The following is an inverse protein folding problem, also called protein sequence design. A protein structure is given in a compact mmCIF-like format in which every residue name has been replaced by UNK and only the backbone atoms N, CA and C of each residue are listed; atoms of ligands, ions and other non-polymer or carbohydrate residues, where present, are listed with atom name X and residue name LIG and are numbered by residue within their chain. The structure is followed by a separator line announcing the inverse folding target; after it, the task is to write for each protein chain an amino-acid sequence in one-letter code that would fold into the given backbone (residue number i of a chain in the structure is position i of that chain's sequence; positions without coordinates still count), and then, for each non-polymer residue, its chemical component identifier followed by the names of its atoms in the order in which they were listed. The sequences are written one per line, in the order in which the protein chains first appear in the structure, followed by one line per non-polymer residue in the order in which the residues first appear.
data_IF_946469148121
#
_entry.id   IF_946469148121
#
_cell.length_a   1.000
_cell.length_b   1.000
_cell.length_c   1.000
_cell.angle_alpha   90.00
_cell.angle_beta   90.00
_cell.angle_gamma   90.00
#
_symmetry.space_group_name_H-M   'P 1'
#
loop_
_entity.id
_entity.type
_entity.pdbx_description
1 polymer ?
#
# COMPACT_ATOMS: atom_id res chain seq x y z
N UNK A 1 23.27 11.24 -7.79
CA UNK A 1 22.17 10.52 -7.32
C UNK A 1 22.40 9.01 -8.02
N UNK A 2 22.73 7.64 -7.42
CA UNK A 2 22.64 6.67 -7.91
C UNK A 2 21.58 6.06 -8.13
N UNK A 3 21.24 6.52 -9.58
CA UNK A 3 19.94 6.13 -10.45
C UNK A 3 19.31 4.18 -10.16
N UNK A 4 18.52 4.22 -9.07
CA UNK A 4 17.39 3.36 -8.92
C UNK A 4 16.41 3.04 -9.85
N UNK A 5 16.12 1.73 -10.83
CA UNK A 5 15.04 1.82 -11.49
C UNK A 5 14.26 0.93 -10.95
N UNK A 6 12.96 1.16 -11.75
CA UNK A 6 12.18 0.04 -11.18
C UNK A 6 11.26 -0.92 -12.03
N UNK A 7 11.50 -2.16 -12.53
CA UNK A 7 11.11 -3.23 -13.59
C UNK A 7 9.78 -3.48 -13.00
N UNK A 8 8.91 -3.52 -13.36
CA UNK A 8 7.49 -3.84 -13.21
C UNK A 8 6.82 -4.99 -14.11
N UNK A 9 6.64 -6.09 -14.02
CA UNK A 9 5.93 -6.88 -14.67
C UNK A 9 4.55 -6.73 -14.20
N UNK A 10 3.31 -6.41 -15.19
CA UNK A 10 1.90 -6.75 -15.63
C UNK A 10 1.29 -6.93 -16.58
N UNK A 11 -0.06 -7.33 -16.34
CA UNK A 11 -0.93 -7.79 -17.02
C UNK A 11 -0.94 -6.08 -18.46
N UNK A 12 -1.46 -6.52 -19.94
CA UNK A 12 -1.74 -5.90 -20.54
C UNK A 12 -3.23 -4.69 -19.94
N UNK A 13 -3.89 -5.77 -19.42
CA UNK A 13 -4.91 -4.68 -19.06
C UNK A 13 -4.36 -3.66 -17.75
N UNK A 14 -3.50 -4.02 -16.72
CA UNK A 14 -2.71 -3.02 -16.13
C UNK A 14 -2.11 -1.76 -16.26
N UNK A 15 -1.39 -2.27 -17.24
CA UNK A 15 -0.49 -1.43 -18.01
C UNK A 15 -1.44 -0.26 -19.05
N UNK A 16 -2.80 -0.64 -19.82
CA UNK A 16 -3.32 0.20 -20.42
C UNK A 16 -3.98 0.98 -19.87
N UNK A 17 -4.50 0.59 -18.40
CA UNK A 17 -5.63 1.36 -17.35
C UNK A 17 -4.11 2.68 -16.86
N UNK A 18 -3.43 2.06 -15.97
CA UNK A 18 -1.88 3.27 -16.17
C UNK A 18 -2.23 4.47 -17.72
N UNK A 19 -1.56 3.72 -18.63
CA UNK A 19 -1.39 4.84 -19.38
C UNK A 19 -2.30 6.03 -19.69
N UNK A 20 -3.63 5.38 -20.08
CA UNK A 20 -4.98 6.30 -19.83
C UNK A 20 -5.11 7.56 -18.64
N UNK A 21 -4.94 6.64 -17.79
CA UNK A 21 -5.01 7.83 -16.52
C UNK A 21 -3.83 8.91 -16.74
N UNK A 22 -2.46 8.52 -16.79
CA UNK A 22 -1.20 9.40 -17.17
C UNK A 22 -2.03 10.50 -18.21
N UNK A 23 -2.55 10.13 -19.21
CA UNK A 23 -2.84 10.81 -20.46
C UNK A 23 -4.25 11.67 -20.21
N UNK A 24 -5.43 11.25 -19.74
CA UNK A 24 -6.35 11.80 -18.49
C UNK A 24 -6.03 12.58 -17.38
N UNK A 25 -4.70 12.75 -16.86
CA UNK A 25 -4.24 13.62 -16.05
C UNK A 25 -3.27 14.53 -16.13
N UNK A 26 -2.72 14.69 -17.51
CA UNK A 26 -1.59 15.45 -18.34
C UNK A 26 -0.08 15.25 -17.55
N UNK A 27 0.15 13.97 -17.52
CA UNK A 27 1.18 13.33 -16.84
C UNK A 27 1.99 12.39 -17.40
N UNK A 28 3.09 12.07 -17.14
CA UNK A 28 3.68 10.63 -17.65
C UNK A 28 3.40 9.09 -16.31
N UNK A 29 3.43 8.84 -16.67
CA UNK A 29 3.14 7.34 -15.90
C UNK A 29 4.58 7.42 -15.12
N UNK A 30 5.44 7.52 -15.38
CA UNK A 30 6.72 7.71 -14.14
C UNK A 30 5.99 8.49 -12.98
N UNK A 31 5.73 10.05 -13.65
CA UNK A 31 4.92 10.60 -12.18
C UNK A 31 3.65 10.30 -11.24
N UNK A 32 2.91 9.64 -12.19
CA UNK A 32 1.89 8.56 -11.52
C UNK A 32 2.46 8.04 -10.05
N UNK A 33 3.38 6.98 -10.97
CA UNK A 33 4.17 6.12 -9.49
C UNK A 33 4.77 6.84 -8.90
N UNK A 34 5.59 7.98 -9.26
CA UNK A 34 6.40 8.38 -7.91
C UNK A 34 5.61 9.32 -7.19
N UNK A 35 4.12 9.33 -7.72
CA UNK A 35 3.31 10.20 -6.30
C UNK A 35 2.45 9.49 -6.00
N UNK A 36 2.29 8.34 -6.39
CA UNK A 36 2.03 7.00 -5.24
C UNK A 36 2.71 6.69 -4.50
N UNK A 37 4.08 6.24 -4.98
CA UNK A 37 4.96 6.36 -3.59
C UNK A 37 4.93 7.24 -2.63
N UNK A 38 4.91 8.77 -3.13
CA UNK A 38 4.87 9.72 -2.17
C UNK A 38 3.88 9.43 -1.20
N UNK A 39 2.72 8.94 -1.50
CA UNK A 39 1.43 8.47 -0.70
C UNK A 39 1.72 7.38 0.06
N UNK A 40 2.81 6.59 -0.28
CA UNK A 40 3.46 5.12 0.90
C UNK A 40 3.75 5.85 2.37
N UNK A 41 3.20 5.02 3.39
CA UNK A 41 4.00 5.60 4.73
C UNK A 41 5.17 4.94 4.54
N UNK A 42 6.13 6.04 5.73
CA UNK A 42 7.50 5.75 5.00
C UNK A 42 7.61 4.49 6.52
N UNK A 43 7.71 2.57 5.87
CA UNK A 43 8.02 2.02 6.82
C UNK A 43 9.29 1.92 7.33
N UNK A 44 9.55 2.47 8.31
CA UNK A 44 10.85 2.17 10.01
C UNK A 44 11.11 0.87 9.42
N UNK A 45 11.64 0.30 8.61
CA UNK A 45 12.35 -1.15 8.72
C UNK A 45 13.15 -1.04 9.96
N UNK A 46 12.41 -2.21 10.75
CA UNK A 46 12.71 -2.59 12.14
C UNK A 46 13.92 -2.87 11.61
N UNK A 47 15.29 -2.20 12.02
CA UNK A 47 16.47 -2.39 12.68
C UNK A 47 16.22 -3.88 13.57
N UNK A 48 16.63 -5.32 13.44
CA UNK A 48 15.98 -6.19 14.28
C UNK A 48 16.31 -6.41 15.46
N UNK A 49 15.50 -5.26 16.45
CA UNK A 49 15.10 -5.86 17.46
C UNK A 49 13.62 -5.44 17.90
N UNK A 50 13.29 -6.40 18.40
CA UNK A 50 11.71 -6.59 18.68
C UNK A 50 11.06 -5.82 19.33
N UNK A 51 10.59 -5.04 18.79
CA UNK A 51 9.36 -4.52 19.91
C UNK A 51 8.72 -3.10 19.20
N UNK A 52 7.21 -3.50 18.50
CA UNK A 52 6.51 -2.10 18.49
C UNK A 52 5.18 -2.41 17.33
N UNK A 53 4.45 -2.66 17.55
CA UNK A 53 2.71 -2.90 16.87
C UNK A 53 1.69 -4.21 17.67
N UNK A 54 2.13 -3.44 19.46
CA UNK A 54 0.72 -3.67 20.11
C UNK A 54 0.22 -2.32 19.61
N UNK A 55 -1.29 -3.06 19.52
CA UNK A 55 -2.47 -1.69 19.53
C UNK A 55 -2.86 -1.61 18.24
N UNK A 56 -3.24 -2.52 17.19
CA UNK A 56 -4.60 -2.28 16.70
C UNK A 56 -5.94 -3.21 17.90
N UNK A 57 -6.34 -1.87 18.55
CA UNK A 57 -7.18 -2.13 19.01
C UNK A 57 -8.42 -3.55 19.00
N UNK A 58 -7.85 -5.15 19.32
CA UNK A 58 -9.30 -5.86 19.35
C UNK A 58 -10.91 -5.13 20.13
N UNK A 59 -11.57 -4.36 19.81
CA UNK A 59 -12.47 -4.06 21.06
C UNK A 59 -13.35 -5.68 20.70
N UNK A 60 -13.19 -5.88 22.27
CA UNK A 60 -13.90 -6.73 22.70
C UNK A 60 -15.42 -7.22 22.66
N UNK A 61 -15.38 -7.29 21.82
CA UNK A 61 -17.00 -7.10 21.49
C UNK A 61 -17.37 -9.14 22.28
N UNK A 62 -18.13 -8.86 23.38
CA UNK A 62 -18.24 -9.98 24.02
C UNK A 62 -19.46 -10.82 23.63
N UNK A 63 -19.34 -12.11 23.19
CA UNK A 63 -20.62 -12.36 22.22
C UNK A 63 -21.50 -12.98 23.40
N UNK A 64 -22.87 -12.83 23.54
CA UNK A 64 -23.70 -13.29 24.50
C UNK A 64 -23.91 -14.32 24.31
N UNK A 65 -23.42 -15.48 25.05
CA UNK A 65 -23.75 -16.56 25.31
C UNK A 65 -25.36 -16.89 26.09
N UNK A 66 -25.62 -17.14 25.09
CA UNK A 66 -27.46 -17.20 25.70
C UNK A 66 -27.42 -18.40 25.99
N UNK A 67 -27.89 -18.87 27.49
CA UNK A 67 -28.21 -20.82 27.35
C UNK A 67 -29.75 -20.76 27.11
N UNK A 68 -30.18 -21.68 26.56
CA UNK A 68 -31.09 -21.91 26.05
C UNK A 68 -31.40 -23.24 26.84
N UNK A 69 -32.48 -23.63 27.49
CA UNK A 69 -32.60 -24.75 28.33
C UNK A 69 -32.59 -26.24 28.04
#
# INVERSE_FOLDING_TARGET
MKNKQLRLRMSERRFNKLKQYAEYADKTMTQVIDELIDTLPSIKNGDSDARGLANAELSSTNCPVNPAD
#
